data_IF_202409446387
#
_entry.id   IF_202409446387
#
_cell.length_a   1.000
_cell.length_b   1.000
_cell.length_c   1.000
_cell.angle_alpha   90.00
_cell.angle_beta   90.00
_cell.angle_gamma   90.00
#
_symmetry.space_group_name_H-M   'P 1'
#
loop_
_entity.id
_entity.type
_entity.pdbx_description
1 polymer ?
#
# COMPACT_ATOMS: atom_id res chain seq x y z
N UNK A 1 21.54 -7.19 18.66
CA UNK A 1 20.97 -7.87 17.05
C UNK A 1 19.41 -7.41 17.26
N UNK A 2 18.86 -6.76 16.87
CA UNK A 2 17.87 -6.76 17.14
C UNK A 2 17.08 -8.12 15.95
N UNK A 3 16.59 -8.76 16.28
CA UNK A 3 15.92 -9.78 15.84
C UNK A 3 14.92 -9.71 14.58
N UNK A 4 14.94 -9.47 13.40
CA UNK A 4 14.56 -9.33 12.32
C UNK A 4 12.93 -9.80 13.12
N UNK A 5 12.09 -8.72 12.69
CA UNK A 5 10.61 -8.68 12.67
C UNK A 5 9.98 -10.29 12.42
N UNK A 6 10.57 -10.52 11.40
CA UNK A 6 9.95 -12.01 10.74
C UNK A 6 10.27 -13.30 12.05
N UNK A 7 11.24 -13.29 12.34
CA UNK A 7 11.85 -14.05 13.72
C UNK A 7 10.61 -14.18 14.71
N UNK A 8 9.85 -12.87 14.74
CA UNK A 8 9.07 -13.17 15.86
C UNK A 8 7.50 -13.94 15.74
N UNK A 9 7.07 -13.74 14.39
CA UNK A 9 6.16 -14.16 13.86
C UNK A 9 6.41 -15.74 13.51
N UNK A 10 7.70 -16.06 12.97
CA UNK A 10 7.91 -17.54 12.38
C UNK A 10 8.52 -18.37 13.19
N UNK A 11 9.43 -17.77 14.32
CA UNK A 11 9.76 -18.74 15.37
C UNK A 11 9.38 -18.74 16.72
N UNK A 12 8.56 -17.29 16.87
CA UNK A 12 8.42 -17.01 18.44
C UNK A 12 6.75 -16.99 18.86
N UNK A 13 6.32 -17.70 17.76
CA UNK A 13 4.90 -17.52 18.11
C UNK A 13 4.24 -18.13 18.42
N UNK A 14 4.66 -19.45 19.16
CA UNK A 14 4.34 -19.59 20.25
C UNK A 14 4.10 -19.59 21.95
N UNK A 15 5.71 -18.59 21.94
CA UNK A 15 5.60 -17.87 23.25
C UNK A 15 4.23 -16.74 23.44
N UNK A 16 4.18 -16.18 22.09
CA UNK A 16 3.09 -15.02 22.02
C UNK A 16 1.88 -16.13 22.07
N UNK A 17 1.62 -17.47 21.92
CA UNK A 17 0.37 -17.89 21.87
C UNK A 17 0.11 -18.36 23.47
N UNK A 18 1.28 -18.90 24.06
CA UNK A 18 1.09 -19.49 25.44
C UNK A 18 0.77 -18.23 26.63
N UNK A 19 0.52 -16.80 26.49
CA UNK A 19 0.65 -16.38 27.51
C UNK A 19 -1.12 -16.06 27.78
N UNK A 20 -1.47 -15.71 28.76
CA UNK A 20 -2.51 -16.53 29.46
C UNK A 20 -3.57 -14.93 29.33
N UNK A 21 -3.63 -14.60 28.25
CA UNK A 21 -4.15 -13.23 28.09
C UNK A 21 -5.15 -13.20 26.86
N UNK A 22 -6.07 -12.45 26.77
CA UNK A 22 -6.62 -11.50 25.41
C UNK A 22 -5.62 -11.18 24.53
N UNK A 23 -5.49 -11.50 23.59
CA UNK A 23 -4.28 -10.68 22.61
C UNK A 23 -4.64 -10.01 21.30
N UNK A 24 -4.38 -9.17 20.70
CA UNK A 24 -4.46 -8.61 19.66
C UNK A 24 -3.04 -7.88 19.28
N UNK A 25 -3.27 -8.66 18.21
CA UNK A 25 -1.63 -8.89 17.29
C UNK A 25 -1.87 -8.33 16.13
N UNK A 26 -0.89 -7.07 15.43
CA UNK A 26 -0.78 -7.19 14.16
C UNK A 26 0.32 -7.58 13.63
N UNK A 27 0.28 -7.93 12.57
CA UNK A 27 1.11 -8.34 11.56
C UNK A 27 1.38 -7.83 10.36
N UNK A 28 2.73 -7.68 9.67
CA UNK A 28 3.00 -7.39 8.53
C UNK A 28 1.67 -8.32 7.20
N UNK A 29 1.11 -7.96 6.31
CA UNK A 29 0.29 -8.55 5.36
C UNK A 29 1.06 -9.58 4.55
N UNK A 30 2.38 -9.56 4.14
CA UNK A 30 3.36 -10.68 3.83
C UNK A 30 3.75 -11.60 4.32
N UNK A 31 3.93 -11.60 5.96
CA UNK A 31 3.67 -12.97 6.38
C UNK A 31 2.60 -13.85 6.31
N UNK A 32 1.30 -12.91 5.36
CA UNK A 32 0.17 -13.99 5.77
C UNK A 32 0.03 -15.16 4.61
N UNK A 33 0.54 -16.47 5.37
CA UNK A 33 0.58 -17.50 3.80
C UNK A 33 1.87 -18.07 4.35
N UNK A 34 3.24 -17.18 5.03
CA UNK A 34 4.00 -17.65 5.95
C UNK A 34 4.05 -18.54 7.21
N UNK A 35 3.30 -17.87 8.05
CA UNK A 35 2.92 -18.00 9.79
C UNK A 35 1.62 -18.92 8.82
N UNK A 36 1.90 -20.12 9.96
CA UNK A 36 0.55 -21.15 9.66
C UNK A 36 -0.51 -20.47 11.01
N UNK A 37 -1.19 -19.25 10.73
CA UNK A 37 -1.79 -18.94 11.61
C UNK A 37 -3.41 -19.73 11.96
N UNK A 38 -2.84 -20.80 12.41
CA UNK A 38 -4.05 -21.60 12.86
C UNK A 38 -5.07 -21.22 14.32
N UNK A 39 -6.51 -20.42 14.04
CA UNK A 39 -7.47 -19.83 15.10
C UNK A 39 -6.83 -18.68 15.32
N UNK A 40 -6.10 -17.72 14.67
CA UNK A 40 -6.39 -16.72 14.53
C UNK A 40 -7.60 -15.61 13.48
N UNK A 41 -8.50 -15.10 14.16
CA UNK A 41 -9.81 -13.96 13.08
C UNK A 41 -8.61 -13.00 12.66
N UNK A 42 -8.19 -13.07 11.74
CA UNK A 42 -7.76 -11.98 11.21
C UNK A 42 -8.69 -11.04 10.73
N UNK A 43 -8.73 -10.22 11.27
CA UNK A 43 -9.69 -9.08 10.89
C UNK A 43 -8.63 -8.48 9.51
N UNK A 44 -9.45 -8.61 8.44
CA UNK A 44 -8.51 -7.65 6.94
C UNK A 44 -8.66 -6.70 7.11
N UNK A 45 -8.23 -5.50 6.89
CA UNK A 45 -8.17 -4.09 6.99
C UNK A 45 -7.63 -4.13 5.19
N UNK A 46 -7.13 -5.28 4.45
CA UNK A 46 -7.14 -4.82 3.43
C UNK A 46 -8.02 -4.37 2.28
N UNK A 47 -8.23 -3.05 1.55
CA UNK A 47 -9.02 -2.49 1.11
C UNK A 47 -9.13 -3.34 -0.76
N UNK A 48 -10.55 -3.41 -0.32
CA UNK A 48 -10.99 -4.33 -1.85
C UNK A 48 -10.74 -3.37 -2.93
N UNK A 49 -10.34 -3.60 -3.95
CA UNK A 49 -10.33 -2.87 -5.26
C UNK A 49 -11.13 -3.73 -6.51
N UNK A 50 -12.07 -3.63 -6.77
CA UNK A 50 -12.68 -4.25 -7.84
C UNK A 50 -12.12 -4.55 -9.01
N UNK A 51 -12.51 -5.64 -9.85
CA UNK A 51 -11.10 -5.93 -11.21
C UNK A 51 -11.24 -4.73 -11.92
N UNK A 52 -12.08 -3.76 -12.06
CA UNK A 52 -12.31 -2.92 -13.08
C UNK A 52 -11.68 -1.64 -12.25
N UNK A 53 -10.72 -1.48 -11.31
CA UNK A 53 -9.87 -0.58 -10.67
C UNK A 53 -11.05 0.57 -10.17
N UNK A 54 -12.49 0.45 -9.33
CA UNK A 54 -13.14 1.12 -8.90
C UNK A 54 -12.43 0.40 -7.38
N UNK A 55 -12.45 1.37 -5.99
CA UNK A 55 -11.82 1.49 -4.84
C UNK A 55 -13.20 1.08 -3.88
N UNK A 56 -13.65 0.22 -3.94
CA UNK A 56 -14.47 -0.24 -2.68
C UNK A 56 -14.35 0.72 -1.23
N UNK A 57 -14.96 1.38 -0.88
CA UNK A 57 -15.18 2.37 0.15
C UNK A 57 -14.74 3.94 0.32
N UNK A 58 -14.59 4.33 -1.20
CA UNK A 58 -14.49 5.28 -1.73
C UNK A 58 -14.34 6.61 -0.38
N UNK A 59 -15.48 6.60 0.24
CA UNK A 59 -16.21 7.34 1.36
C UNK A 59 -15.23 7.17 2.44
N UNK A 60 -15.40 5.94 2.57
CA UNK A 60 -14.48 5.81 3.90
C UNK A 60 -13.04 6.47 3.96
N UNK A 61 -12.85 6.22 2.92
CA UNK A 61 -10.98 7.10 2.53
C UNK A 61 -11.71 8.16 2.45
N UNK A 62 -12.23 9.17 1.86
CA UNK A 62 -12.51 10.62 1.94
C UNK A 62 -12.80 10.92 3.55
N UNK A 63 -13.79 9.61 4.20
CA UNK A 63 -13.91 10.34 5.88
C UNK A 63 -12.39 10.05 6.51
N UNK A 64 -11.70 9.25 6.28
CA UNK A 64 -10.02 9.46 6.52
C UNK A 64 -9.20 10.59 6.57
N UNK A 65 -9.43 10.93 5.23
CA UNK A 65 -8.86 12.36 4.98
C UNK A 65 -9.77 13.55 5.76
N UNK A 66 -10.85 13.36 5.66
CA UNK A 66 -11.36 15.19 5.87
C UNK A 66 -11.51 15.05 7.43
N UNK A 67 -11.70 13.77 8.46
CA UNK A 67 -11.51 13.74 9.55
C UNK A 67 -10.41 14.34 9.94
N UNK A 68 -9.22 14.59 9.44
CA UNK A 68 -7.87 15.09 9.75
C UNK A 68 -7.66 16.24 9.58
N UNK A 69 -8.56 17.36 8.75
CA UNK A 69 -7.95 18.48 7.86
C UNK A 69 -9.53 19.03 8.82
N UNK A 70 -8.65 20.16 9.78
CA UNK A 70 -9.40 21.14 10.50
C UNK A 70 -10.56 22.02 9.40
N UNK A 71 -9.95 22.42 8.22
CA UNK A 71 -9.99 23.26 7.09
C UNK A 71 -10.69 22.53 6.06
N UNK A 72 -11.48 22.21 5.39
CA UNK A 72 -12.12 21.72 4.40
C UNK A 72 -11.68 22.60 2.87
N UNK A 73 -11.33 23.46 3.42
CA UNK A 73 -10.89 24.66 1.93
C UNK A 73 -9.24 24.24 1.30
N UNK A 74 -8.90 23.09 2.44
CA UNK A 74 -7.60 23.81 2.26
C UNK A 74 -6.79 22.10 1.24
N UNK A 75 -7.97 21.25 0.78
CA UNK A 75 -7.41 20.57 -0.16
C UNK A 75 -9.04 20.26 -0.97
N UNK A 76 -8.85 20.30 -2.23
CA UNK A 76 -9.87 19.81 -3.06
C UNK A 76 -10.52 18.46 -3.40
N UNK A 77 -11.64 18.10 -3.60
CA UNK A 77 -12.51 16.92 -4.03
C UNK A 77 -11.61 16.36 -4.82
N UNK A 78 -11.24 16.48 -6.01
CA UNK A 78 -10.51 15.85 -7.01
C UNK A 78 -9.19 15.78 -6.38
N UNK A 79 -8.37 16.30 -5.77
CA UNK A 79 -7.34 16.05 -4.97
C UNK A 79 -7.34 15.18 -4.25
N UNK A 80 -8.45 14.94 -3.18
CA UNK A 80 -8.15 14.05 -2.52
C UNK A 80 -8.89 12.63 -3.11
N UNK A 81 -9.77 12.31 -4.71
CA UNK A 81 -9.83 11.42 -5.39
C UNK A 81 -8.77 10.85 -5.69
N UNK A 82 -8.11 11.61 -6.50
CA UNK A 82 -6.72 11.09 -7.00
C UNK A 82 -5.89 10.42 -6.15
N UNK A 83 -5.55 11.25 -5.02
CA UNK A 83 -4.85 10.38 -4.08
C UNK A 83 -4.89 9.45 -3.70
N UNK A 84 -6.58 8.90 -3.58
CA UNK A 84 -7.43 7.72 -3.03
C UNK A 84 -7.09 7.03 -4.34
N UNK A 85 -7.03 6.99 -5.58
CA UNK A 85 -6.82 6.42 -6.58
C UNK A 85 -5.35 5.89 -6.70
N UNK A 86 -4.32 6.74 -6.68
CA UNK A 86 -3.46 6.63 -6.60
C UNK A 86 -2.46 6.13 -5.68
N UNK A 87 -2.88 5.40 -4.46
CA UNK A 87 -2.79 4.89 -3.71
C UNK A 87 -3.31 3.19 -3.63
N UNK A 88 -4.02 3.25 -4.76
CA UNK A 88 -4.29 1.61 -4.86
C UNK A 88 -5.25 1.43 -3.43
N UNK A 89 -5.83 2.15 -2.58
CA UNK A 89 -6.33 1.89 -1.19
C UNK A 89 -5.67 1.39 -0.29
N UNK A 90 -4.10 2.05 -0.46
CA UNK A 90 -3.25 1.38 0.84
C UNK A 90 -3.75 3.01 1.50
N UNK A 91 -4.06 2.42 2.94
CA UNK A 91 -3.94 3.82 3.52
C UNK A 91 -2.89 4.70 4.06
N UNK A 92 -1.81 3.61 4.00
CA UNK A 92 -0.02 4.54 4.40
C UNK A 92 -0.07 5.11 3.64
N UNK A 93 0.32 4.70 2.36
CA UNK A 93 0.50 5.38 1.12
C UNK A 93 -0.54 6.43 0.69
N UNK A 94 -1.78 6.77 0.96
CA UNK A 94 -2.70 7.50 0.63
C UNK A 94 -2.28 9.20 1.93
N UNK A 95 -2.04 8.69 2.98
CA UNK A 95 -1.38 9.48 3.94
C UNK A 95 -0.16 10.21 3.55
N UNK A 96 0.88 9.46 2.87
CA UNK A 96 1.89 9.44 2.32
C UNK A 96 2.15 10.83 1.30
N UNK A 97 1.07 10.40 0.17
CA UNK A 97 0.49 11.35 -0.86
C UNK A 97 0.06 12.53 0.23
N UNK A 98 -0.75 12.80 0.77
CA UNK A 98 -1.31 13.89 1.11
C UNK A 98 -0.27 14.97 1.70
N UNK A 99 0.49 14.15 2.42
CA UNK A 99 1.61 14.85 3.49
C UNK A 99 2.53 15.14 2.48
N UNK A 100 2.95 14.94 1.27
CA UNK A 100 3.81 15.23 0.26
C UNK A 100 3.47 16.01 -0.69
N UNK A 101 1.81 16.00 -0.88
CA UNK A 101 1.32 17.01 -1.39
C UNK A 101 1.04 18.53 -0.93
N UNK A 102 0.88 18.40 0.36
CA UNK A 102 1.02 19.46 1.62
C UNK A 102 2.17 20.56 1.49
N UNK A 103 3.54 19.65 1.17
CA UNK A 103 4.93 20.02 1.19
C UNK A 103 5.26 20.38 0.16
N UNK A 104 5.19 20.46 -0.95
CA UNK A 104 4.40 21.09 -2.47
C UNK A 104 3.94 22.03 -2.45
N UNK A 105 2.56 21.99 -2.07
CA UNK A 105 1.66 22.72 -2.22
C UNK A 105 2.88 24.19 -1.36
N UNK A 106 3.45 24.04 0.05
CA UNK A 106 4.07 25.25 0.43
C UNK A 106 5.31 26.08 -0.17
N UNK A 107 5.82 24.74 -0.27
CA UNK A 107 7.37 25.04 -0.78
C UNK A 107 7.81 25.02 -2.52
N UNK A 108 6.79 24.35 -3.05
CA UNK A 108 7.11 24.39 -4.34
C UNK A 108 5.69 25.41 -5.47
N UNK A 109 4.62 25.10 -4.71
CA UNK A 109 3.57 26.08 -5.36
C UNK A 109 3.22 27.25 -4.70
N UNK A 110 3.49 27.54 -3.79
CA UNK A 110 3.24 28.48 -3.03
C UNK A 110 1.73 29.27 -2.49
N UNK A 111 0.74 27.90 -2.12
CA UNK A 111 -0.07 28.03 -2.48
C UNK A 111 -0.52 27.61 -0.86
N UNK A 112 -1.60 27.50 -0.01
CA UNK A 112 -2.31 27.12 1.05
C UNK A 112 -3.36 25.97 0.58
N UNK A 113 -3.55 25.56 -0.64
CA UNK A 113 -4.45 24.87 -1.03
C UNK A 113 -3.93 23.81 -1.71
N UNK A 114 -4.44 22.29 -1.26
CA UNK A 114 -4.00 21.03 -2.55
C UNK A 114 -4.94 21.21 -3.60
N UNK A 115 -4.22 20.44 -4.43
CA UNK A 115 -5.13 20.39 -6.11
C UNK A 115 -4.59 19.43 -6.49
N UNK A 116 -4.69 18.81 -7.39
CA UNK A 116 -4.51 17.76 -8.36
C UNK A 116 -2.62 18.23 -8.70
N UNK A 117 -2.70 19.16 -8.97
CA UNK A 117 -1.01 19.52 -9.40
C UNK A 117 -0.47 19.09 -8.52
N UNK A 118 -0.70 19.82 -7.04
CA UNK A 118 0.47 19.34 -5.74
C UNK A 118 0.90 17.53 -5.40
N UNK A 119 -0.92 17.05 -6.00
CA UNK A 119 -1.01 15.56 -5.88
C UNK A 119 0.36 14.96 -6.69
N UNK A 120 0.31 15.50 -8.08
CA UNK A 120 0.66 15.03 -9.21
C UNK A 120 2.69 15.35 -8.54
N UNK A 121 2.62 16.11 -8.14
CA UNK A 121 4.15 16.35 -7.88
C UNK A 121 4.47 15.35 -6.72
N UNK A 122 3.63 15.28 -5.76
CA UNK A 122 4.11 14.45 -4.68
C UNK A 122 4.12 13.04 -5.28
N UNK A 123 3.28 12.57 -5.88
CA UNK A 123 3.50 10.87 -6.65
C UNK A 123 4.64 10.71 -7.53
N UNK A 124 5.10 11.85 -8.01
CA UNK A 124 6.44 12.10 -9.35
C UNK A 124 7.28 11.71 -8.07
N UNK A 125 7.56 12.12 -6.78
CA UNK A 125 8.55 12.37 -5.85
C UNK A 125 8.42 10.76 -5.41
N UNK A 126 7.13 10.12 -4.81
CA UNK A 126 7.09 8.97 -4.59
C UNK A 126 8.00 7.77 -5.62
N UNK A 127 7.37 8.01 -6.82
CA UNK A 127 8.09 7.12 -8.24
C UNK A 127 9.38 7.55 -7.86
N UNK A 128 10.22 8.60 -7.77
CA UNK A 128 11.69 8.32 -8.25
C UNK A 128 12.14 7.62 -6.95
N UNK A 129 11.77 7.72 -5.60
CA UNK A 129 12.02 6.84 -4.74
C UNK A 129 12.25 5.70 -4.95
N UNK A 130 11.03 4.70 -5.67
CA UNK A 130 10.85 3.63 -5.90
C UNK A 130 11.45 3.10 -7.35
N UNK A 131 11.81 4.19 -8.26
CA UNK A 131 12.46 3.67 -9.88
C UNK A 131 13.84 2.70 -9.49
N UNK A 132 14.48 2.86 -8.67
CA UNK A 132 15.38 1.54 -8.78
C UNK A 132 14.89 -0.06 -8.72
N UNK A 133 13.78 0.03 -7.51
CA UNK A 133 13.59 -1.23 -7.36
C UNK A 133 12.57 -1.35 -8.21
N UNK A 134 11.70 -0.85 -8.78
CA UNK A 134 11.14 -1.31 -10.13
C UNK A 134 11.81 -1.87 -10.82
N UNK A 135 13.28 -1.54 -11.01
CA UNK A 135 14.06 -1.73 -12.54
C UNK A 135 14.44 -3.10 -12.18
N UNK A 136 14.88 -3.39 -10.75
CA UNK A 136 15.32 -4.89 -9.97
C UNK A 136 14.11 -5.92 -10.35
N UNK A 137 13.00 -5.25 -10.02
CA UNK A 137 11.79 -6.37 -10.10
C UNK A 137 10.94 -6.39 -11.20
N UNK A 138 11.28 -5.79 -12.59
CA UNK A 138 10.33 -5.00 -13.61
C UNK A 138 9.86 -6.19 -14.39
N UNK A 139 10.92 -7.31 -14.24
CA UNK A 139 10.19 -9.24 -15.02
C UNK A 139 8.83 -9.35 -13.92
N UNK A 140 9.32 -9.61 -12.63
CA UNK A 140 8.35 -10.13 -11.61
C UNK A 140 6.66 -8.74 -11.55
N UNK A 141 7.27 -7.71 -11.72
CA UNK A 141 6.08 -6.57 -11.44
C UNK A 141 5.19 -6.89 -12.87
N UNK A 142 6.05 -7.12 -14.10
CA UNK A 142 5.00 -6.96 -15.27
C UNK A 142 4.03 -8.49 -15.58
N UNK A 143 4.76 -9.80 -14.46
CA UNK A 143 3.90 -10.75 -14.47
C UNK A 143 2.68 -10.81 -13.61
N UNK A 144 3.22 -10.35 -12.66
CA UNK A 144 1.70 -9.50 -11.85
C UNK A 144 0.65 -8.49 -12.20
N UNK A 145 1.07 -7.52 -12.91
CA UNK A 145 0.37 -6.85 -13.53
C UNK A 145 -0.78 -7.70 -14.35
N UNK A 146 -0.08 -8.58 -15.07
CA UNK A 146 -1.48 -9.35 -15.83
C UNK A 146 -1.94 -10.44 -15.61
N UNK A 147 -1.28 -11.51 -14.44
CA UNK A 147 -1.96 -12.29 -13.66
C UNK A 147 -2.34 -12.34 -12.77
N UNK A 148 -2.31 -11.32 -12.14
CA UNK A 148 -2.68 -10.82 -10.35
C UNK A 148 -2.46 -11.96 -9.57
N UNK A 149 -1.72 -13.47 -10.11
CA UNK A 149 -1.66 -14.31 -8.80
C UNK A 149 0.27 -14.77 -8.62
N UNK A 150 0.62 -15.65 -8.15
CA UNK A 150 1.94 -15.71 -7.53
C UNK A 150 2.05 -16.99 -7.99
N UNK A 151 2.94 -17.06 -8.47
CA UNK A 151 3.22 -18.83 -8.59
C UNK A 151 4.65 -18.91 -7.18
N UNK A 152 4.71 -20.44 -7.17
CA UNK A 152 5.58 -20.72 -5.81
C UNK A 152 6.79 -20.24 -5.55
N UNK A 153 7.43 -20.62 -7.26
CA UNK A 153 8.54 -20.64 -7.40
C UNK A 153 9.30 -18.78 -7.33
N UNK A 154 8.20 -17.65 -7.10
CA UNK A 154 8.15 -16.26 -7.10
C UNK A 154 8.28 -15.80 -5.65
N UNK A 155 8.12 -16.82 -4.64
CA UNK A 155 7.85 -16.48 -3.70
C UNK A 155 8.64 -15.39 -2.50
N UNK A 156 9.63 -15.20 -2.76
CA UNK A 156 10.74 -13.89 -2.53
C UNK A 156 10.39 -12.76 -3.17
N UNK A 157 10.40 -12.74 -4.48
CA UNK A 157 10.07 -11.80 -5.03
C UNK A 157 8.50 -10.94 -4.53
N UNK A 158 7.92 -12.29 -4.29
CA UNK A 158 6.86 -11.62 -3.62
C UNK A 158 6.64 -10.91 -1.97
N UNK A 159 7.54 -11.61 -1.44
CA UNK A 159 7.84 -10.78 -0.05
C UNK A 159 8.36 -9.68 -0.32
N UNK A 160 9.12 -9.34 -0.81
CA UNK A 160 10.31 -8.17 -0.73
C UNK A 160 9.49 -7.16 -1.83
N UNK A 161 8.67 -7.56 -2.74
CA UNK A 161 8.10 -6.26 -3.56
C UNK A 161 6.85 -5.79 -2.72
N UNK A 162 6.22 -6.57 -1.81
CA UNK A 162 5.02 -6.11 -0.65
C UNK A 162 5.90 -5.05 0.15
N UNK A 163 6.68 -6.04 0.92
CA UNK A 163 7.34 -5.00 2.08
C UNK A 163 8.29 -3.84 1.34
N UNK A 164 8.39 -3.46 0.43
CA UNK A 164 8.74 -2.39 -0.61
C UNK A 164 7.47 -1.83 -1.24
N UNK A 165 6.58 -2.73 -0.79
CA UNK A 165 4.96 -1.44 -1.29
C UNK A 165 5.24 -1.61 -2.99
N UNK A 166 5.44 -2.26 -3.52
CA UNK A 166 5.58 -2.22 -5.23
C UNK A 166 4.62 -3.30 -5.68
N UNK A 167 3.96 -3.94 -4.72
CA UNK A 167 2.91 -4.68 -5.22
C UNK A 167 2.11 -4.69 -3.71
N UNK A 168 0.58 -4.57 -3.79
CA UNK A 168 -0.24 -4.53 -3.20
C UNK A 168 -0.92 -5.89 -2.99
N UNK A 169 -1.30 -6.66 -2.02
CA UNK A 169 -2.44 -7.95 -1.69
C UNK A 169 -3.69 -7.28 -1.30
N UNK A 170 -4.23 -7.79 -2.18
CA UNK A 170 -6.07 -7.85 -2.31
C UNK A 170 -7.07 -9.10 -1.64
N UNK A 171 -8.00 -8.60 -1.09
CA UNK A 171 -8.59 -9.99 -0.35
C UNK A 171 -10.11 -10.03 -0.98
N UNK A 172 -10.22 -9.99 -2.10
CA UNK A 172 -11.77 -10.65 -2.65
C UNK A 172 -12.20 -11.82 -2.94
N UNK A 173 -12.24 -12.57 -1.37
CA UNK A 173 -12.41 -13.81 -1.33
C UNK A 173 -11.16 -14.37 -1.68
N UNK A 174 -10.26 -14.36 -2.78
CA UNK A 174 -9.24 -14.72 -2.78
C UNK A 174 -8.54 -14.55 -2.88
N UNK A 175 -6.86 -14.31 -2.82
CA UNK A 175 -5.70 -13.88 -2.68
C UNK A 175 -5.39 -13.33 -3.81
N UNK A 176 -5.42 -11.98 -4.20
CA UNK A 176 -5.53 -11.19 -5.55
C UNK A 176 -4.26 -10.19 -5.63
N UNK A 177 -3.33 -10.11 -6.15
CA UNK A 177 -2.02 -8.83 -5.84
C UNK A 177 -2.18 -7.99 -7.33
N UNK A 178 -1.63 -6.76 -7.38
CA UNK A 178 -1.56 -6.39 -8.20
C UNK A 178 -0.64 -5.63 -7.80
N UNK A 179 0.11 -4.40 -9.53
CA UNK A 179 1.33 -3.56 -8.76
C UNK A 179 0.75 -2.85 -8.36
N UNK A 180 1.59 -1.32 -7.32
CA UNK A 180 1.09 -0.06 -7.02
C UNK A 180 0.71 0.74 -8.28
N UNK A 181 -0.22 1.21 -8.11
CA UNK A 181 -0.88 2.30 -9.24
C UNK A 181 0.32 3.45 -9.33
N UNK A 182 0.95 4.03 -8.52
CA UNK A 182 2.35 5.20 -9.15
C UNK A 182 3.24 4.31 -10.19
N UNK A 183 3.47 3.38 -9.91
CA UNK A 183 4.83 2.64 -10.73
C UNK A 183 3.88 2.34 -12.00
N UNK A 184 2.83 2.15 -12.18
CA UNK A 184 2.69 1.75 -13.52
C UNK A 184 2.93 2.18 -14.50
N UNK A 185 3.31 3.67 -14.88
CA UNK A 185 3.73 4.28 -15.86
C UNK A 185 5.44 3.76 -15.88
N UNK A 186 5.70 4.06 -14.79
CA UNK A 186 7.43 3.46 -15.16
C UNK A 186 7.76 2.12 -15.60
N UNK A 187 6.91 1.17 -14.75
CA UNK A 187 6.73 -0.40 -15.53
C UNK A 187 6.58 0.07 -16.98
N UNK A 188 5.60 0.59 -17.46
CA UNK A 188 5.77 0.91 -19.32
C UNK A 188 6.54 1.13 -20.19
N UNK A 189 7.45 2.11 -19.36
CA UNK A 189 8.65 2.79 -20.07
C UNK A 189 9.44 1.64 -19.90
N UNK A 190 9.93 0.64 -18.92
CA UNK A 190 10.84 -0.42 -19.06
C UNK A 190 10.59 -1.66 -20.24
N UNK A 191 9.47 -1.22 -20.89
CA UNK A 191 8.80 -2.41 -22.23
C UNK A 191 9.80 -2.28 -23.51
#
# INVERSE_FOLDING_TARGET
>A
KLNNIDDVFTKDIDILRDLECFKIITMPVYLKGIVDIYSVKAIDFTMEMDKDGSIKNLELLKDVITSRIENLDLITDEAIELAIKMSGGNLRQLLEIIQKASTEAIDVFETDVIDTDEVQSAIKLIQGDLDYKVQVYAKFLKEISTAHIVNKENKDDLIDTLRSGLVFAYLNGKAYYDINPIIKDNLNRLS
#
